data_IF_148046251445
#
_entry.id   IF_148046251445
#
_cell.length_a   1.000
_cell.length_b   1.000
_cell.length_c   1.000
_cell.angle_alpha   90.00
_cell.angle_beta   90.00
_cell.angle_gamma   90.00
#
_symmetry.space_group_name_H-M   'P 1'
#
loop_
_entity.id
_entity.type
_entity.pdbx_description
1 polymer ?
#
# COMPACT_ATOMS: atom_id res chain seq x y z
N UNK A 1 34.74 47.91 -14.94
CA UNK A 1 33.81 46.85 -15.94
C UNK A 1 34.66 45.81 -15.23
N UNK A 2 34.08 44.90 -14.63
CA UNK A 2 35.06 43.59 -14.40
C UNK A 2 33.82 42.75 -14.94
N UNK A 3 34.33 42.01 -16.13
CA UNK A 3 33.29 41.10 -16.71
C UNK A 3 33.50 39.80 -16.03
N UNK A 4 32.56 39.17 -14.92
CA UNK A 4 32.33 37.36 -14.62
C UNK A 4 31.83 37.03 -16.27
N UNK A 5 32.18 36.48 -16.53
CA UNK A 5 31.62 35.54 -17.21
C UNK A 5 30.46 34.57 -16.41
N UNK A 6 29.80 33.31 -17.20
CA UNK A 6 28.58 33.05 -16.92
C UNK A 6 29.33 32.03 -16.08
N UNK A 7 28.82 31.81 -14.49
CA UNK A 7 28.40 30.69 -14.18
C UNK A 7 27.96 29.92 -14.20
N UNK A 8 28.65 28.66 -15.19
CA UNK A 8 28.01 27.48 -14.92
C UNK A 8 27.05 26.53 -14.10
N UNK A 9 26.02 26.89 -12.99
CA UNK A 9 25.52 26.19 -12.45
C UNK A 9 25.42 24.92 -12.97
N UNK A 10 26.57 23.76 -12.21
CA UNK A 10 26.24 22.63 -12.23
C UNK A 10 24.94 22.22 -11.40
N UNK A 11 24.33 21.21 -11.70
CA UNK A 11 22.91 21.13 -11.41
C UNK A 11 22.90 20.24 -10.20
N UNK A 12 22.86 19.18 -9.21
CA UNK A 12 22.28 18.93 -8.41
C UNK A 12 21.82 17.08 -8.93
N UNK A 13 21.12 17.63 -9.87
CA UNK A 13 21.03 16.21 -10.68
C UNK A 13 22.75 15.72 -11.94
N UNK A 14 22.71 16.37 -12.26
CA UNK A 14 23.84 16.22 -12.97
C UNK A 14 24.91 15.35 -12.42
N UNK A 15 25.46 16.17 -11.00
CA UNK A 15 25.98 16.09 -9.74
C UNK A 15 25.56 14.64 -9.62
N UNK A 16 24.70 14.26 -9.05
CA UNK A 16 23.68 13.00 -8.63
C UNK A 16 23.92 12.08 -9.79
N UNK A 17 23.76 12.04 -11.05
CA UNK A 17 23.81 11.37 -11.74
C UNK A 17 25.12 10.77 -11.99
N UNK A 18 26.45 12.09 -11.70
CA UNK A 18 27.78 11.09 -12.00
C UNK A 18 28.42 10.91 -11.19
N UNK A 19 27.62 11.11 -9.68
CA UNK A 19 28.07 9.78 -8.78
C UNK A 19 27.53 8.51 -8.57
N UNK A 20 26.13 8.26 -8.92
CA UNK A 20 24.83 7.40 -8.93
C UNK A 20 26.01 6.11 -9.77
N UNK A 21 27.18 6.70 -10.81
CA UNK A 21 27.82 5.76 -11.63
C UNK A 21 28.95 5.26 -11.05
N UNK A 22 29.51 5.40 -9.86
CA UNK A 22 30.49 5.25 -9.07
C UNK A 22 30.76 4.45 -7.92
N UNK A 23 29.00 4.01 -7.35
CA UNK A 23 28.79 3.19 -6.06
C UNK A 23 28.50 1.66 -6.15
N UNK A 24 29.15 0.85 -6.32
CA UNK A 24 29.13 -0.62 -6.14
C UNK A 24 30.66 -1.34 -5.64
N UNK A 25 30.57 -0.90 -4.35
CA UNK A 25 31.64 -1.88 -3.54
C UNK A 25 31.69 -1.85 -2.03
N UNK A 26 31.12 -3.13 -1.37
CA UNK A 26 31.34 -3.45 -0.04
C UNK A 26 30.47 -2.59 1.15
N UNK A 27 29.79 -3.86 2.11
CA UNK A 27 30.52 -4.63 2.44
C UNK A 27 29.19 -5.53 3.34
N UNK A 28 29.51 -6.51 4.15
CA UNK A 28 28.55 -7.51 5.07
C UNK A 28 29.45 -7.07 6.51
N UNK A 29 28.85 -7.39 7.29
CA UNK A 29 28.80 -7.75 9.06
C UNK A 29 27.76 -7.54 9.98
N UNK A 30 26.83 -8.54 9.90
CA UNK A 30 27.09 -9.85 11.22
C UNK A 30 27.04 -8.74 12.29
N UNK A 31 25.73 -9.64 13.53
CA UNK A 31 26.10 -10.47 15.23
C UNK A 31 25.97 -9.71 16.00
N UNK A 32 25.05 -9.73 16.81
CA UNK A 32 25.49 -9.54 18.23
C UNK A 32 24.55 -9.43 19.10
N UNK A 33 24.02 -10.80 19.82
CA UNK A 33 22.85 -10.62 20.93
C UNK A 33 23.64 -10.37 22.22
N UNK A 34 22.42 -11.00 23.57
CA UNK A 34 22.84 -10.94 24.78
C UNK A 34 23.20 -9.62 25.89
N UNK A 35 22.28 -9.06 26.40
CA UNK A 35 21.75 -9.88 27.27
C UNK A 35 22.00 -10.55 29.01
N UNK A 36 21.32 -9.89 30.32
CA UNK A 36 21.55 -9.63 31.53
C UNK A 36 20.68 -8.56 32.06
N UNK A 37 20.27 -9.09 33.65
CA UNK A 37 19.60 -9.76 34.38
C UNK A 37 19.21 -9.48 35.85
N UNK A 38 18.38 -10.57 36.29
CA UNK A 38 18.53 -10.49 37.88
C UNK A 38 17.06 -9.59 38.42
N UNK A 39 16.34 -10.04 39.37
CA UNK A 39 16.36 -11.36 40.01
C UNK A 39 15.46 -11.15 41.15
N UNK A 40 14.81 -12.20 41.88
CA UNK A 40 14.15 -12.29 43.12
C UNK A 40 12.97 -11.81 44.21
N UNK A 41 12.63 -12.66 44.65
CA UNK A 41 11.85 -12.90 46.33
C UNK A 41 9.83 -12.76 46.27
N UNK A 42 9.23 -13.87 46.33
CA UNK A 42 9.10 -14.98 47.31
C UNK A 42 8.10 -13.86 48.82
N UNK A 43 7.37 -14.60 49.34
CA UNK A 43 6.88 -15.29 49.42
C UNK A 43 5.71 -15.33 50.23
N UNK A 44 5.14 -16.58 50.84
CA UNK A 44 4.00 -17.03 51.66
C UNK A 44 1.96 -17.28 51.22
N UNK A 45 1.59 -17.91 51.01
CA UNK A 45 1.35 -19.46 51.98
C UNK A 45 -0.52 -19.47 52.57
N UNK A 46 -1.45 -20.20 51.97
CA UNK A 46 -1.59 -20.96 52.68
C UNK A 46 -3.05 -21.05 53.79
N UNK A 47 -4.01 -21.87 53.44
CA UNK A 47 -5.52 -21.94 54.19
C UNK A 47 -6.66 -21.95 54.22
N UNK A 48 -7.62 -22.56 53.73
CA UNK A 48 -8.30 -24.15 54.07
C UNK A 48 -9.40 -24.64 55.05
N UNK A 49 -10.36 -25.14 53.83
CA UNK A 49 -11.88 -26.30 53.67
C UNK A 49 -12.63 -24.61 54.10
N UNK A 50 -13.96 -25.12 54.01
CA UNK A 50 -14.78 -26.94 53.36
C UNK A 50 -16.27 -26.47 53.34
N UNK A 51 -16.49 -27.46 52.23
CA UNK A 51 -18.23 -28.14 51.51
C UNK A 51 -18.73 -27.01 51.68
N UNK A 52 -19.89 -27.22 50.21
CA UNK A 52 -20.87 -26.89 50.01
C UNK A 52 -21.14 -27.99 48.60
N UNK A 53 -22.06 -29.10 48.64
CA UNK A 53 -22.79 -29.80 47.55
C UNK A 53 -23.55 -28.65 46.96
N UNK A 54 -23.82 -28.50 45.90
CA UNK A 54 -24.81 -29.33 44.67
C UNK A 54 -24.70 -28.85 43.26
N UNK A 55 -25.62 -29.86 42.69
CA UNK A 55 -24.99 -29.97 41.27
C UNK A 55 -26.20 -29.33 40.71
N UNK A 56 -25.72 -28.63 39.69
CA UNK A 56 -26.07 -27.84 38.60
C UNK A 56 -24.94 -28.68 36.91
N UNK A 57 -26.19 -29.29 36.14
CA UNK A 57 -25.37 -29.38 35.07
C UNK A 57 -24.78 -28.73 34.01
N UNK A 58 -23.22 -28.45 34.39
CA UNK A 58 -22.84 -27.84 33.65
C UNK A 58 -22.64 -28.36 32.26
N UNK A 59 -23.27 -28.13 31.15
CA UNK A 59 -22.64 -28.25 29.51
C UNK A 59 -21.85 -27.51 29.71
N UNK A 60 -20.82 -28.18 29.52
CA UNK A 60 -19.54 -27.37 29.09
C UNK A 60 -19.77 -27.11 27.40
N UNK A 61 -19.64 -26.43 26.81
CA UNK A 61 -19.79 -26.32 25.24
C UNK A 61 -18.54 -26.68 24.53
N UNK A 62 -18.22 -28.02 24.82
CA UNK A 62 -17.07 -28.30 23.81
C UNK A 62 -17.37 -27.43 22.59
N UNK A 63 -16.10 -26.48 22.81
CA UNK A 63 -15.85 -25.83 20.95
C UNK A 63 -15.49 -27.17 20.44
N UNK A 64 -16.41 -27.12 19.31
CA UNK A 64 -16.43 -28.01 17.98
C UNK A 64 -14.76 -26.86 18.10
N UNK A 65 -13.83 -27.55 18.05
CA UNK A 65 -12.73 -27.06 16.81
C UNK A 65 -13.31 -27.41 15.45
N UNK A 66 -14.44 -27.07 14.60
CA UNK A 66 -13.88 -27.34 13.66
C UNK A 66 -12.86 -26.78 12.56
N UNK A 67 -11.94 -27.29 12.67
CA UNK A 67 -10.90 -27.09 11.94
C UNK A 67 -11.28 -27.16 10.78
N UNK A 68 -11.40 -26.45 9.87
CA UNK A 68 -11.32 -26.02 8.11
C UNK A 68 -10.29 -26.99 8.21
N UNK A 69 -10.01 -28.26 7.19
CA UNK A 69 -9.34 -28.89 6.91
C UNK A 69 -8.65 -28.39 5.94
N UNK A 70 -8.99 -27.18 5.33
CA UNK A 70 -8.57 -25.86 4.03
C UNK A 70 -9.49 -24.95 4.03
N UNK A 71 -8.89 -23.71 3.72
CA UNK A 71 -9.57 -22.30 2.87
C UNK A 71 -9.71 -21.83 2.49
N UNK A 72 -11.02 -21.92 1.80
CA UNK A 72 -11.00 -20.92 0.39
C UNK A 72 -11.15 -19.63 0.23
N UNK A 73 -10.04 -18.69 -0.20
CA UNK A 73 -9.93 -17.36 -0.25
C UNK A 73 -9.96 -17.04 -1.77
N UNK A 74 -10.88 -15.71 -1.89
CA UNK A 74 -11.28 -15.46 -3.21
C UNK A 74 -10.96 -13.48 -3.05
N UNK A 75 -9.38 -13.20 -3.57
CA UNK A 75 -9.27 -11.69 -4.19
C UNK A 75 -9.83 -10.69 -5.49
N UNK A 76 -10.87 -9.95 -5.23
CA UNK A 76 -11.26 -9.10 -6.89
C UNK A 76 -10.25 -8.02 -6.62
N UNK A 77 -9.92 -8.08 -7.74
CA UNK A 77 -9.06 -7.14 -8.56
C UNK A 77 -9.48 -6.04 -9.31
N UNK A 78 -9.74 -4.88 -9.42
CA UNK A 78 -9.92 -4.07 -10.28
C UNK A 78 -9.17 -3.89 -11.31
N UNK A 79 -7.76 -4.05 -11.31
CA UNK A 79 -7.19 -4.56 -12.86
C UNK A 79 -6.79 -5.48 -13.14
N UNK A 80 -5.56 -5.98 -13.83
CA UNK A 80 -4.80 -7.42 -14.01
C UNK A 80 -3.90 -7.06 -13.24
N UNK A 81 -3.03 -8.06 -12.79
CA UNK A 81 -1.78 -7.98 -11.82
C UNK A 81 -0.65 -7.66 -12.85
N UNK A 82 -0.72 -7.25 -14.17
CA UNK A 82 0.13 -6.94 -15.14
C UNK A 82 -0.26 -5.34 -14.87
N UNK A 83 -0.41 -4.54 -13.94
CA UNK A 83 -0.24 -3.02 -13.77
C UNK A 83 1.21 -2.73 -13.18
N UNK A 84 1.76 -3.76 -12.99
CA UNK A 84 2.89 -3.49 -11.84
C UNK A 84 2.72 -2.39 -10.83
N UNK A 85 1.60 -2.07 -10.56
CA UNK A 85 1.51 -1.21 -9.00
C UNK A 85 -0.17 -2.10 -8.20
N UNK A 86 -1.17 -1.17 -8.16
CA UNK A 86 -1.93 -1.55 -7.13
C UNK A 86 -2.70 -3.23 -6.86
N UNK A 87 -2.77 -3.48 -8.32
CA UNK A 87 -3.41 -5.16 -8.38
C UNK A 87 -1.90 -6.21 -8.40
N UNK A 88 -0.91 -5.71 -8.68
CA UNK A 88 0.30 -6.61 -8.70
C UNK A 88 0.44 -6.44 -7.19
N UNK A 89 0.65 -5.57 -6.54
CA UNK A 89 0.62 -5.56 -5.14
C UNK A 89 -0.17 -6.71 -4.08
N UNK A 90 -1.11 -5.71 -4.19
CA UNK A 90 -2.19 -7.00 -4.20
C UNK A 90 -2.44 -8.62 -3.96
N UNK A 91 -2.10 -8.88 -5.45
CA UNK A 91 -1.38 -10.48 -5.79
C UNK A 91 -0.19 -10.47 -5.63
N UNK A 92 1.00 -10.27 -4.97
CA UNK A 92 1.70 -10.28 -4.42
C UNK A 92 1.79 -10.41 -3.04
N UNK A 93 0.94 -10.17 -2.59
CA UNK A 93 0.17 -10.72 -0.84
C UNK A 93 -0.45 -11.75 -0.94
N UNK A 94 -1.29 -12.21 -1.75
CA UNK A 94 -1.99 -13.33 -2.27
C UNK A 94 -1.24 -14.47 -2.48
N UNK A 95 0.25 -14.46 -3.22
CA UNK A 95 1.41 -15.45 -3.31
C UNK A 95 1.91 -15.81 -2.13
N UNK A 96 1.64 -14.83 -1.72
CA UNK A 96 2.72 -14.69 -0.38
C UNK A 96 2.14 -15.81 0.83
N UNK A 97 0.89 -15.16 0.69
CA UNK A 97 0.16 -15.87 1.46
C UNK A 97 -0.16 -17.51 0.94
N UNK A 98 -0.10 -17.78 -0.48
CA UNK A 98 -0.87 -19.31 -0.77
C UNK A 98 0.46 -20.21 -0.55
N UNK A 99 1.97 -19.42 -0.50
CA UNK A 99 2.97 -19.89 -0.47
C UNK A 99 3.36 -20.11 0.62
N UNK A 100 2.91 -19.50 2.09
CA UNK A 100 2.90 -19.65 3.28
C UNK A 100 2.08 -20.43 3.53
N UNK A 101 1.01 -20.79 3.64
CA UNK A 101 0.16 -21.84 3.90
C UNK A 101 -0.43 -23.22 3.17
N UNK A 102 0.04 -24.33 3.43
CA UNK A 102 -0.57 -25.87 2.65
C UNK A 102 -1.63 -25.81 2.42
N UNK A 103 -2.95 -25.31 3.54
CA UNK A 103 -4.02 -25.38 3.78
C UNK A 103 -5.09 -24.42 3.31
N UNK A 104 -4.26 -23.48 2.58
CA UNK A 104 -5.12 -22.17 1.63
C UNK A 104 -5.10 -22.51 0.66
N UNK A 105 -6.27 -22.66 -0.22
CA UNK A 105 -6.74 -22.50 -1.66
C UNK A 105 -7.21 -20.71 -1.85
N UNK A 106 -6.24 -20.32 -2.72
CA UNK A 106 -6.73 -18.97 -3.67
C UNK A 106 -7.44 -19.28 -5.06
N UNK A 107 -8.55 -18.07 -4.57
CA UNK A 107 -9.01 -17.81 -6.51
C UNK A 107 -8.58 -16.12 -6.46
N UNK A 108 -8.79 -15.66 -7.49
CA UNK A 108 -9.00 -14.69 -8.10
C UNK A 108 -9.89 -13.97 -9.48
N UNK A 109 -10.56 -12.86 -8.99
CA UNK A 109 -11.14 -12.07 -9.90
C UNK A 109 -10.74 -10.96 -10.51
N UNK A 110 -10.54 -10.98 -12.16
CA UNK A 110 -9.22 -9.74 -12.18
C UNK A 110 -10.11 -8.53 -13.16
N UNK A 111 -9.95 -7.54 -13.24
CA UNK A 111 -10.47 -6.40 -13.87
C UNK A 111 -11.65 -5.92 -14.02
N UNK A 112 -12.21 -6.10 -12.39
CA UNK A 112 -13.62 -6.04 -11.43
C UNK A 112 -14.18 -4.86 -12.00
N UNK A 113 -14.70 -4.70 -12.85
CA UNK A 113 -15.50 -2.91 -12.56
C UNK A 113 -16.68 -2.62 -11.72
N UNK A 114 -16.30 -1.52 -11.01
CA UNK A 114 -17.25 -0.89 -10.08
C UNK A 114 -18.87 -1.38 -10.05
N UNK A 115 -18.95 -1.45 -11.83
CA UNK A 115 -20.41 -1.77 -11.16
C UNK A 115 -20.91 -3.36 -11.91
N UNK A 116 -19.60 -3.92 -11.27
CA UNK A 116 -20.16 -5.58 -11.63
C UNK A 116 -19.38 -5.73 -10.24
N UNK A 117 -19.27 -5.48 -9.67
CA UNK A 117 -19.02 -5.62 -8.26
C UNK A 117 -19.40 -6.53 -7.23
N UNK A 118 -21.17 -6.06 -7.15
CA UNK A 118 -21.70 -6.78 -6.22
C UNK A 118 -22.12 -8.25 -7.02
N UNK A 119 -21.89 -8.37 -8.25
CA UNK A 119 -21.98 -9.25 -9.05
C UNK A 119 -21.13 -10.23 -8.79
N UNK A 120 -20.06 -9.70 -9.11
CA UNK A 120 -18.74 -10.71 -8.95
C UNK A 120 -18.89 -11.58 -7.35
N UNK A 121 -18.72 -10.61 -6.28
CA UNK A 121 -19.11 -10.74 -5.06
C UNK A 121 -20.00 -11.69 -4.88
N UNK A 122 -20.67 -11.84 -5.13
CA UNK A 122 -22.38 -12.88 -5.13
C UNK A 122 -21.91 -14.37 -5.60
N UNK A 123 -21.61 -14.03 -6.70
CA UNK A 123 -20.73 -15.32 -7.37
C UNK A 123 -20.06 -16.02 -6.29
N UNK A 124 -18.68 -15.39 -6.29
CA UNK A 124 -17.72 -16.31 -5.22
C UNK A 124 -18.60 -16.43 -3.83
N UNK A 125 -19.43 -15.66 -3.16
CA UNK A 125 -19.97 -16.22 -2.33
C UNK A 125 -21.04 -17.31 -2.22
N UNK A 126 -21.73 -17.68 -3.54
CA UNK A 126 -22.30 -18.53 -3.42
C UNK A 126 -21.72 -20.23 -4.08
N UNK A 127 -20.39 -19.86 -4.64
CA UNK A 127 -19.17 -20.82 -5.04
C UNK A 127 -18.39 -21.53 -3.67
N UNK A 128 -18.77 -20.80 -2.62
CA UNK A 128 -18.29 -21.45 -1.34
C UNK A 128 -17.31 -21.20 -0.54
N UNK A 129 -16.52 -20.04 -1.24
CA UNK A 129 -15.57 -19.48 -0.48
C UNK A 129 -15.50 -18.99 0.65
N UNK A 130 -14.81 -19.55 1.67
CA UNK A 130 -15.04 -18.76 3.09
C UNK A 130 -14.28 -17.35 3.62
N UNK A 131 -13.61 -16.80 2.50
CA UNK A 131 -12.86 -15.61 2.88
C UNK A 131 -12.41 -15.00 1.71
N UNK A 132 -13.65 -13.89 1.39
CA UNK A 132 -13.47 -12.60 0.05
C UNK A 132 -13.12 -11.02 0.42
N UNK A 133 -11.62 -11.24 -0.35
CA UNK A 133 -11.38 -9.59 -0.29
C UNK A 133 -11.19 -9.03 -1.50
N UNK A 134 -12.22 -7.43 -1.09
CA UNK A 134 -12.49 -6.96 -1.81
C UNK A 134 -11.15 -5.57 -1.99
N UNK A 135 -10.00 -5.20 -3.40
CA UNK A 135 -9.41 -4.58 -2.75
C UNK A 135 -9.42 -3.40 -4.21
N UNK A 136 -10.45 -2.78 -3.82
CA UNK A 136 -10.94 -1.61 -4.27
C UNK A 136 -11.94 -0.71 -3.34
N UNK A 137 -11.83 0.67 -3.50
CA UNK A 137 -12.91 1.12 -2.32
C UNK A 137 -13.89 1.44 -2.93
N UNK A 138 -14.42 1.47 -4.28
CA UNK A 138 -15.83 1.18 -4.80
C UNK A 138 -16.68 0.03 -4.68
N UNK A 139 -16.06 -0.75 -4.05
CA UNK A 139 -16.68 -2.46 -3.89
C UNK A 139 -17.00 -2.04 -2.18
N UNK A 140 -16.77 -1.49 -2.01
CA UNK A 140 -17.22 -1.14 0.24
C UNK A 140 -18.99 -1.42 -0.01
N UNK A 141 -19.97 -0.87 -0.67
CA UNK A 141 -20.92 -0.68 -1.03
C UNK A 141 -21.82 -2.06 -1.41
N UNK A 142 -21.58 -2.56 -2.48
CA UNK A 142 -21.64 -3.88 -3.26
C UNK A 142 -21.16 -4.90 -1.90
N UNK A 143 -19.69 -4.95 -1.48
CA UNK A 143 -19.69 -6.04 -0.62
C UNK A 143 -20.72 -6.08 0.95
N UNK A 144 -20.71 -4.90 1.20
CA UNK A 144 -21.66 -4.34 2.86
C UNK A 144 -23.02 -4.88 2.69
N UNK A 145 -23.79 -5.22 1.16
CA UNK A 145 -25.22 -5.35 0.64
C UNK A 145 -24.89 -6.76 0.74
N UNK A 146 -24.09 -7.57 -0.01
CA UNK A 146 -24.18 -8.73 0.13
C UNK A 146 -23.42 -9.71 1.66
N UNK A 147 -22.64 -8.88 2.56
CA UNK A 147 -22.63 -9.50 3.41
C UNK A 147 -23.55 -9.37 4.49
N UNK A 148 -24.79 -8.98 4.60
CA UNK A 148 -26.15 -8.67 5.23
C UNK A 148 -26.57 -10.10 5.07
N UNK A 149 -26.67 -10.22 3.75
CA UNK A 149 -27.42 -12.11 3.64
C UNK A 149 -26.53 -13.02 4.00
N UNK A 150 -25.23 -13.23 3.90
CA UNK A 150 -24.34 -14.41 4.24
C UNK A 150 -23.33 -14.73 5.23
N UNK A 151 -23.91 -14.58 6.27
CA UNK A 151 -23.53 -14.25 7.53
C UNK A 151 -22.44 -15.59 8.11
N UNK A 152 -22.14 -16.65 7.29
CA UNK A 152 -20.94 -17.43 7.40
C UNK A 152 -19.51 -17.61 6.34
N UNK A 153 -19.75 -16.57 5.58
CA UNK A 153 -18.93 -15.86 4.57
C UNK A 153 -18.04 -14.92 5.43
N UNK A 154 -16.94 -14.91 5.68
CA UNK A 154 -15.76 -13.43 5.77
C UNK A 154 -15.51 -12.50 4.81
N UNK A 155 -15.48 -11.27 4.82
CA UNK A 155 -15.50 -10.42 3.99
C UNK A 155 -14.34 -9.51 4.30
N UNK A 156 -13.21 -8.90 3.74
CA UNK A 156 -12.33 -8.26 3.93
C UNK A 156 -12.19 -7.05 2.66
N UNK A 157 -12.86 -5.92 3.42
CA UNK A 157 -12.63 -4.67 2.13
C UNK A 157 -11.73 -3.68 2.45
N UNK A 158 -10.79 -3.77 1.19
CA UNK A 158 -10.09 -2.29 1.34
C UNK A 158 -10.21 -0.87 1.29
N UNK A 159 -10.04 -0.26 2.15
CA UNK A 159 -9.45 1.06 1.89
C UNK A 159 -10.66 1.82 2.68
N UNK A 160 -11.91 1.12 1.85
CA UNK A 160 -13.43 1.26 2.88
C UNK A 160 -13.37 2.20 4.34
N UNK A 161 -14.87 2.21 4.89
CA UNK A 161 -15.31 2.73 6.27
C UNK A 161 -15.85 1.78 6.66
N UNK A 162 -17.14 1.19 5.86
CA UNK A 162 -17.44 0.51 6.99
C UNK A 162 -17.34 -0.76 7.11
N UNK A 163 -18.65 -1.38 7.93
CA UNK A 163 -17.46 -2.58 8.45
C UNK A 163 -19.35 -3.56 9.27
N UNK A 164 -19.06 -4.84 9.20
CA UNK A 164 -20.36 -5.48 9.84
C UNK A 164 -19.70 -6.36 10.60
N UNK A 165 -20.03 -7.61 11.70
CA UNK A 165 -19.48 -8.71 12.11
C UNK A 165 -19.40 -9.41 11.43
N UNK A 166 -19.25 -9.97 10.21
CA UNK A 166 -18.63 -10.98 9.18
C UNK A 166 -17.93 -9.89 8.04
N UNK A 167 -18.01 -9.06 8.42
CA UNK A 167 -16.89 -7.65 6.99
C UNK A 167 -16.28 -6.78 7.79
N UNK A 168 -15.13 -7.06 7.89
CA UNK A 168 -13.80 -6.68 8.50
C UNK A 168 -13.37 -5.58 7.39
N UNK A 169 -12.57 -4.33 7.61
CA UNK A 169 -11.85 -3.34 6.38
C UNK A 169 -10.49 -3.48 6.75
N UNK A 170 -9.56 -3.18 5.99
CA UNK A 170 -7.83 -2.96 6.11
C UNK A 170 -7.72 -1.77 5.35
N UNK A 171 -6.29 -1.28 5.82
CA UNK A 171 -5.50 -0.14 5.15
C UNK A 171 -4.75 0.13 5.98
N UNK A 172 -3.22 0.49 5.18
CA UNK A 172 -2.00 0.81 5.40
C UNK A 172 -2.36 2.14 5.47
N UNK A 173 -1.36 2.51 6.45
CA UNK A 173 -1.06 4.21 6.61
C UNK A 173 -0.11 4.49 5.74
N UNK A 174 -0.41 4.76 4.64
CA UNK A 174 0.46 4.96 3.02
C UNK A 174 0.66 6.62 3.52
N UNK A 175 0.09 7.54 4.13
CA UNK A 175 0.04 8.67 4.60
C UNK A 175 1.97 8.90 4.94
N UNK A 176 2.33 8.29 5.53
CA UNK A 176 3.50 7.83 6.70
C UNK A 176 4.87 8.00 5.23
N UNK A 177 4.43 6.32 4.39
CA UNK A 177 5.48 6.62 3.20
C UNK A 177 5.42 7.74 2.31
N UNK A 178 4.37 8.46 2.11
CA UNK A 178 4.33 9.34 1.19
C UNK A 178 4.50 10.32 1.91
N UNK A 179 4.87 10.94 2.96
CA UNK A 179 5.85 12.11 3.79
C UNK A 179 7.04 11.79 3.99
N UNK A 180 7.32 10.54 3.78
CA UNK A 180 8.90 10.64 3.54
C UNK A 180 9.35 10.43 1.99
N UNK A 181 8.64 9.99 0.78
CA UNK A 181 9.14 10.37 -0.18
C UNK A 181 8.88 11.76 -0.39
N UNK A 182 8.20 12.14 0.07
CA UNK A 182 7.54 13.90 -0.11
C UNK A 182 9.08 14.27 0.81
N UNK A 183 9.93 13.66 1.54
CA UNK A 183 11.04 14.89 2.06
C UNK A 183 12.11 14.27 1.24
N UNK A 184 12.20 12.77 0.49
CA UNK A 184 13.29 13.24 -0.58
C UNK A 184 13.08 14.16 -1.82
N UNK A 185 11.94 13.71 -2.19
CA UNK A 185 11.57 14.73 -3.49
C UNK A 185 11.94 16.18 -3.20
N UNK A 186 11.75 17.11 -1.60
CA UNK A 186 11.91 18.19 -1.14
C UNK A 186 13.46 18.28 -1.24
N UNK A 187 13.99 17.34 -1.07
CA UNK A 187 15.98 17.56 -1.32
C UNK A 187 16.08 17.37 -2.58
N UNK A 188 15.77 16.72 -4.08
CA UNK A 188 15.93 16.56 -5.35
C UNK A 188 15.28 17.60 -6.37
N UNK A 189 14.25 18.62 -5.72
CA UNK A 189 13.87 19.73 -6.53
C UNK A 189 14.60 20.74 -6.49
N UNK A 190 15.03 21.36 -7.62
CA UNK A 190 15.52 22.50 -8.05
C UNK A 190 14.91 23.82 -8.25
N UNK A 191 13.07 23.63 -9.26
CA UNK A 191 12.18 24.38 -9.43
C UNK A 191 11.43 24.59 -8.51
N UNK A 192 11.60 23.93 -6.87
CA UNK A 192 10.61 24.10 -5.94
C UNK A 192 9.27 24.01 -6.45
N UNK A 193 9.31 22.74 -7.92
CA UNK A 193 8.21 22.76 -8.28
C UNK A 193 7.34 21.09 -8.26
N UNK A 194 6.66 20.25 -7.61
CA UNK A 194 6.43 19.12 -7.37
C UNK A 194 4.77 18.92 -8.70
N UNK A 195 5.18 17.97 -9.44
CA UNK A 195 4.28 16.99 -9.80
C UNK A 195 3.08 16.61 -9.16
N UNK A 196 1.81 15.83 -9.40
CA UNK A 196 1.10 14.67 -8.83
C UNK A 196 0.04 14.81 -9.25
N UNK A 197 -0.20 13.33 -10.34
CA UNK A 197 -1.08 13.01 -11.04
C UNK A 197 -2.08 12.06 -9.63
N UNK A 198 -3.35 12.42 -9.79
CA UNK A 198 -4.38 11.75 -8.62
C UNK A 198 -5.66 11.36 -9.42
N UNK A 199 -6.12 10.40 -8.83
CA UNK A 199 -7.46 9.41 -9.45
C UNK A 199 -8.62 10.44 -8.87
N UNK A 200 -8.76 10.10 -7.67
CA UNK A 200 -10.21 10.83 -7.47
C UNK A 200 -9.89 11.51 -5.88
N UNK A 201 -10.94 12.93 -5.87
CA UNK A 201 -10.83 13.17 -5.07
C UNK A 201 -11.48 13.01 -3.64
N UNK A 202 -10.72 12.03 -3.19
CA UNK A 202 -11.34 11.17 -1.77
C UNK A 202 -10.40 11.53 -0.76
N UNK A 203 -10.59 10.77 0.16
CA UNK A 203 -9.84 10.92 1.75
C UNK A 203 -8.62 10.60 1.69
N UNK A 204 -8.46 9.03 0.89
CA UNK A 204 -7.38 8.48 0.96
C UNK A 204 -6.28 9.39 0.07
N UNK A 205 -6.89 9.68 -1.34
CA UNK A 205 -5.53 10.28 -2.28
C UNK A 205 -5.32 11.63 -1.76
N UNK A 206 -6.37 12.53 -0.81
CA UNK A 206 -6.32 13.81 -0.39
C UNK A 206 -4.75 13.61 0.90
N UNK A 207 -4.94 12.41 1.38
CA UNK A 207 -3.83 12.71 2.57
C UNK A 207 -3.03 11.86 1.98
N UNK A 208 -2.32 11.13 0.86
CA UNK A 208 -1.37 10.95 -0.10
C UNK A 208 -0.44 12.12 -0.22
N UNK A 209 -1.85 13.22 -0.88
CA UNK A 209 -1.09 14.54 -1.60
C UNK A 209 -0.85 15.12 -0.51
N UNK A 210 -1.08 15.54 0.69
CA UNK A 210 -1.09 16.33 1.65
C UNK A 210 0.42 15.73 2.86
N UNK A 211 0.32 14.54 2.96
CA UNK A 211 1.31 14.01 3.41
C UNK A 211 3.00 14.47 2.77
N UNK A 212 3.10 13.77 0.98
CA UNK A 212 4.19 14.26 0.11
C UNK A 212 4.12 15.87 0.26
N UNK A 213 3.50 16.75 0.25
CA UNK A 213 3.74 18.15 -0.03
C UNK A 213 4.11 18.15 1.63
N UNK A 214 3.32 17.88 2.73
CA UNK A 214 3.86 18.87 4.15
C UNK A 214 5.52 17.34 4.14
N UNK A 215 6.04 16.45 3.90
CA UNK A 215 7.03 16.12 3.88
C UNK A 215 7.84 17.05 3.25
N UNK A 216 7.60 17.11 1.60
CA UNK A 216 8.61 18.12 0.92
C UNK A 216 9.43 19.33 1.67
N UNK A 217 7.99 19.79 1.98
CA UNK A 217 7.53 21.21 2.72
C UNK A 217 8.97 21.13 3.91
N UNK A 218 9.05 19.94 4.76
CA UNK A 218 9.49 19.82 5.67
C UNK A 218 11.24 20.10 5.79
N UNK A 219 12.05 20.13 4.53
CA UNK A 219 12.95 20.18 4.29
C UNK A 219 13.38 21.19 2.89
N UNK A 220 12.41 21.70 2.30
CA UNK A 220 12.37 23.17 1.20
C UNK A 220 11.25 23.36 0.87
N UNK A 221 11.00 24.86 2.18
CA UNK A 221 9.48 25.49 2.39
C UNK A 221 9.10 26.06 1.47
N UNK A 222 9.93 26.60 0.47
CA UNK A 222 9.43 26.90 -1.04
C UNK A 222 8.52 26.23 -1.48
N UNK A 223 8.63 24.67 -1.36
CA UNK A 223 8.20 23.82 -2.72
C UNK A 223 6.62 23.96 -2.09
N UNK A 224 5.97 23.71 -3.72
CA UNK A 224 4.44 24.39 -4.34
C UNK A 224 4.06 22.45 -4.80
N UNK A 225 3.27 21.78 -4.90
CA UNK A 225 2.84 20.57 -5.33
C UNK A 225 1.37 20.62 -6.24
N UNK A 226 1.42 21.01 -7.63
CA UNK A 226 0.85 20.91 -8.44
C UNK A 226 0.05 19.77 -8.72
N UNK A 227 -1.15 19.31 -8.64
CA UNK A 227 -2.24 18.46 -8.64
C UNK A 227 -3.06 18.23 -10.56
N UNK A 228 -2.74 17.24 -10.59
CA UNK A 228 -3.75 16.88 -11.59
C UNK A 228 -4.84 15.45 -11.93
N UNK A 229 -6.00 15.80 -11.60
CA UNK A 229 -7.40 14.76 -11.49
C UNK A 229 -7.24 13.83 -12.33
N UNK A 230 -7.19 12.70 -12.56
CA UNK A 230 -7.55 11.58 -13.73
C UNK A 230 -9.27 11.58 -13.48
N UNK A 231 -9.79 11.29 -13.04
CA UNK A 231 -10.84 10.89 -12.28
C UNK A 231 -11.19 9.28 -12.76
N UNK A 232 -9.38 8.66 -12.24
CA UNK A 232 -10.04 7.24 -12.86
C UNK A 232 -8.76 6.50 -11.75
N UNK A 233 -8.55 5.16 -11.17
CA UNK A 233 -7.63 4.45 -10.72
C UNK A 233 -6.74 4.09 -11.81
N UNK A 234 -6.83 3.64 -12.78
CA UNK A 234 -6.08 3.41 -14.03
C UNK A 234 -6.87 3.93 -15.52
N UNK A 235 -5.52 4.29 -16.04
CA UNK A 235 -5.85 5.26 -17.40
C UNK A 235 -4.62 5.19 -17.84
N UNK A 236 -3.88 4.46 -18.13
CA UNK A 236 -2.23 4.61 -18.72
C UNK A 236 -2.42 5.80 -19.67
N UNK A 237 -3.20 6.12 -20.75
CA UNK A 237 -3.14 7.34 -21.47
C UNK A 237 -3.21 8.54 -20.74
N UNK A 238 -4.88 8.54 -20.00
CA UNK A 238 -4.52 10.11 -19.45
C UNK A 238 -3.83 10.32 -18.37
N UNK A 239 -3.18 9.52 -17.61
CA UNK A 239 -2.02 9.16 -16.89
C UNK A 239 -1.10 9.94 -17.57
N UNK A 240 -0.53 9.58 -18.52
CA UNK A 240 0.75 10.38 -19.16
C UNK A 240 0.34 11.54 -19.61
N UNK A 241 -1.27 11.95 -19.90
CA UNK A 241 -1.62 13.26 -20.61
C UNK A 241 -1.47 14.20 -19.18
N UNK A 242 -1.83 13.78 -18.33
CA UNK A 242 -1.89 14.68 -16.77
C UNK A 242 -0.52 14.90 -16.65
N UNK A 243 0.38 13.58 -16.61
CA UNK A 243 2.13 14.08 -16.15
C UNK A 243 2.35 15.05 -17.09
N UNK A 244 2.41 14.77 -18.63
CA UNK A 244 3.10 15.59 -19.41
C UNK A 244 2.23 17.19 -19.25
N UNK A 245 1.19 17.41 -18.64
CA UNK A 245 0.61 18.56 -18.25
C UNK A 245 1.32 19.76 -17.18
N UNK A 246 1.55 18.59 -16.30
CA UNK A 246 2.52 18.80 -15.18
C UNK A 246 4.16 19.72 -15.38
N UNK A 247 4.46 18.44 -16.83
CA UNK A 247 5.99 18.50 -17.07
C UNK A 247 5.94 20.14 -17.84
N UNK A 248 4.69 20.39 -18.60
CA UNK A 248 4.67 21.18 -19.26
C UNK A 248 4.68 22.54 -18.29
N UNK A 249 4.11 21.98 -17.05
CA UNK A 249 3.69 23.83 -16.21
C UNK A 249 5.27 23.51 -15.19
N UNK A 250 6.43 23.14 -16.00
CA UNK A 250 7.59 22.78 -15.31
C UNK A 250 7.73 22.62 -13.57
N UNK A 251 7.21 21.04 -13.63
CA UNK A 251 7.45 20.71 -12.31
C UNK A 251 8.82 19.88 -12.67
N UNK A 252 9.34 19.76 -11.59
CA UNK A 252 11.28 18.72 -11.69
C UNK A 252 10.82 17.09 -10.90
N UNK A 253 9.95 17.03 -10.09
CA UNK A 253 10.01 15.67 -9.20
C UNK A 253 8.05 15.40 -9.98
N UNK A 254 8.11 14.28 -10.33
CA UNK A 254 6.71 13.33 -10.56
C UNK A 254 6.30 12.47 -9.39
N UNK A 255 5.10 12.58 -9.00
CA UNK A 255 4.60 11.60 -8.16
C UNK A 255 2.79 11.16 -8.29
N UNK A 256 2.17 9.97 -8.08
CA UNK A 256 1.27 9.77 -8.58
C UNK A 256 0.70 8.83 -7.52
N UNK A 257 -0.44 8.99 -7.40
CA UNK A 257 -1.51 7.96 -6.95
C UNK A 257 -2.98 7.53 -7.66
N UNK A 258 -1.82 6.76 -8.99
CA UNK A 258 -2.24 5.90 -10.04
C UNK A 258 -1.89 4.74 -10.11
N UNK A 259 -2.77 3.76 -10.42
CA UNK A 259 -2.33 2.37 -10.70
C UNK A 259 -1.30 1.56 -11.52
N UNK A 260 -1.13 2.39 -13.03
CA UNK A 260 -0.14 2.34 -13.82
C UNK A 260 1.50 2.96 -13.56
N UNK A 261 2.59 2.52 -14.34
CA UNK A 261 3.42 3.46 -14.37
C UNK A 261 3.60 4.12 -15.51
N UNK A 262 2.43 5.07 -15.93
CA UNK A 262 2.73 5.76 -16.86
C UNK A 262 3.05 7.00 -16.85
N UNK A 263 2.72 7.78 -15.46
CA UNK A 263 3.63 8.94 -15.02
C UNK A 263 4.80 8.51 -14.79
N UNK A 264 5.43 7.70 -14.24
CA UNK A 264 6.60 7.55 -13.83
C UNK A 264 7.64 7.73 -14.96
N UNK A 265 7.01 6.62 -16.51
CA UNK A 265 8.00 6.76 -17.42
C UNK A 265 7.40 8.50 -18.10
N UNK A 266 6.48 8.98 -18.10
CA UNK A 266 6.82 10.41 -18.70
C UNK A 266 7.57 11.15 -17.81
N UNK A 267 8.07 11.11 -16.83
CA UNK A 267 8.71 12.07 -15.79
C UNK A 267 10.39 11.61 -16.23
N UNK A 268 10.59 10.25 -16.58
CA UNK A 268 11.94 9.55 -17.12
C UNK A 268 12.03 10.21 -18.22
N UNK A 269 11.37 10.18 -19.27
CA UNK A 269 11.18 10.44 -20.43
C UNK A 269 11.53 11.88 -20.89
N UNK A 270 11.05 13.02 -19.94
CA UNK A 270 11.27 14.17 -19.76
C UNK A 270 11.93 14.61 -19.35
N UNK A 271 12.84 13.54 -18.70
CA UNK A 271 14.16 13.78 -17.36
C UNK A 271 13.98 14.67 -16.62
N UNK A 272 13.11 14.33 -15.99
CA UNK A 272 12.65 14.62 -14.19
C UNK A 272 12.38 13.24 -13.23
N UNK A 273 12.57 14.11 -11.79
CA UNK A 273 12.26 12.87 -10.86
C UNK A 273 11.58 12.37 -10.82
N UNK A 274 11.59 11.11 -10.58
CA UNK A 274 9.86 10.31 -10.11
C UNK A 274 9.88 9.77 -9.10
N UNK A 275 8.89 9.41 -8.38
CA UNK A 275 8.74 8.52 -7.29
C UNK A 275 7.26 7.53 -7.93
N UNK A 276 7.77 6.40 -7.85
CA UNK A 276 6.59 5.39 -7.75
C UNK A 276 5.73 5.64 -6.58
N UNK A 277 4.93 4.44 -7.05
CA UNK A 277 3.37 4.11 -5.86
C UNK A 277 2.93 2.50 -5.65
N UNK A 278 2.65 2.17 -4.37
CA UNK A 278 2.27 0.83 -4.43
C UNK A 278 3.51 -0.28 -4.53
N UNK A 279 4.02 -0.22 -5.72
CA UNK A 279 5.52 -1.09 -6.15
C UNK A 279 6.81 -0.47 -6.17
N UNK A 280 7.71 -1.46 -6.13
CA UNK A 280 8.88 -0.69 -6.78
C UNK A 280 8.60 -0.44 -8.63
N UNK A 281 8.72 0.77 -9.13
CA UNK A 281 8.87 1.63 -9.93
C UNK A 281 10.03 1.30 -10.75
N UNK A 282 11.08 1.35 -10.13
CA UNK A 282 12.47 1.58 -10.43
C UNK A 282 12.84 1.39 -11.92
N UNK A 283 12.28 0.21 -12.75
CA UNK A 283 12.90 -0.52 -14.01
C UNK A 283 12.09 1.00 -15.14
N UNK A 284 11.02 1.70 -14.40
CA UNK A 284 10.53 2.34 -15.57
C UNK A 284 11.07 4.26 -15.44
N UNK A 285 11.97 4.04 -14.23
CA UNK A 285 12.92 5.63 -15.01
C UNK A 285 13.97 5.60 -14.28
N UNK A 286 14.46 4.59 -13.88
CA UNK A 286 16.31 4.29 -13.83
C UNK A 286 16.51 4.97 -12.95
N UNK A 287 17.89 5.69 -13.41
CA UNK A 287 18.35 6.98 -12.60
C UNK A 287 17.29 7.83 -12.40
N UNK A 288 16.37 8.13 -12.79
CA UNK A 288 15.70 9.05 -12.22
C UNK A 288 14.45 8.92 -11.19
N UNK A 289 14.60 7.70 -10.79
CA UNK A 289 13.94 6.69 -9.54
C UNK A 289 14.23 7.78 -8.43
N UNK A 290 13.21 7.92 -7.48
CA UNK A 290 14.07 7.90 -5.79
C UNK A 290 13.89 7.45 -4.95
N UNK A 291 12.44 6.92 -5.14
CA UNK A 291 11.59 6.18 -4.51
C UNK A 291 10.40 5.89 -4.37
N UNK A 292 9.79 4.46 -3.71
CA UNK A 292 8.47 4.22 -3.97
C UNK A 292 7.81 4.17 -2.35
N UNK A 293 6.64 4.33 -2.18
CA UNK A 293 5.94 4.03 -0.87
C UNK A 293 5.25 2.87 -1.56
N UNK A 294 6.27 1.73 -0.54
CA UNK A 294 5.44 0.05 -1.16
C UNK A 294 4.24 -0.16 -0.32
N UNK A 295 3.29 -1.28 -1.09
CA UNK A 295 2.49 -1.96 -0.15
C UNK A 295 3.08 -3.56 -0.27
N UNK A 296 3.14 -3.96 1.05
CA UNK A 296 3.13 -5.38 1.50
C UNK A 296 1.89 -5.68 2.46
N UNK A 297 0.98 -6.10 1.42
CA UNK A 297 -0.38 -6.39 1.81
C UNK A 297 -0.41 -8.23 2.51
N UNK A 298 1.03 -8.78 2.19
CA UNK A 298 1.74 -10.24 2.67
C UNK A 298 1.07 -10.00 4.41
N UNK A 299 1.95 -8.78 4.38
CA UNK A 299 1.56 -8.66 6.31
C UNK A 299 0.33 -8.75 6.70
N UNK A 300 -0.67 -8.30 6.30
CA UNK A 300 -1.50 -8.32 6.81
C UNK A 300 -2.26 -9.87 5.82
N UNK A 301 -2.19 -10.28 5.00
CA UNK A 301 -3.08 -11.38 4.22
C UNK A 301 -2.41 -12.71 5.38
N UNK A 302 -1.31 -12.75 5.68
CA UNK A 302 -0.82 -13.84 6.61
C UNK A 302 -1.43 -14.14 8.22
N UNK A 303 -2.17 -12.84 8.45
CA UNK A 303 -2.62 -12.97 10.00
C UNK A 303 -3.78 -12.51 10.13
N UNK A 304 -4.89 -12.77 8.78
CA UNK A 304 -6.53 -12.75 8.69
C UNK A 304 -6.49 -14.55 8.82
#
# INVERSE_FOLDING_TARGET
>A
MTDQGPRRRVSRRTTIKTLGGLGAAGLAGLAGCTGDSGGDGSDGSDGGGSDGSDGADESTPTAAESGMDSVSAAWIYITEPGDMGWSWAHDQGRKAADEGFDWLETDTVESVEPADAERTIRELTNSGHDVIFATSFEYQDPMYSVAENNPDTVYEHCSGYRTRENMGRYFGRIDQARYLTGVAAGMMTEANSLGYVAAFPISEVVRGINAFTLGAASVNPDVTTQVRWTNSWFDPQTEREAANALIDEGVDVMAQHQDSSAAVQAAHEADIWATGYDAPMRQFAEEDYIASPIRHWKEFYETV
#
